data_IF_972609910833
#
_entry.id   IF_972609910833
#
_cell.length_a   1.000
_cell.length_b   1.000
_cell.length_c   1.000
_cell.angle_alpha   90.00
_cell.angle_beta   90.00
_cell.angle_gamma   90.00
#
_symmetry.space_group_name_H-M   'P 1'
#
loop_
_entity.id
_entity.type
_entity.pdbx_description
1 polymer ?
#
# COMPACT_ATOMS: atom_id res chain seq x y z
N UNK A 1 -41.10 1.29 23.31
CA UNK A 1 -40.31 1.28 22.89
C UNK A 1 -38.62 0.89 22.65
N UNK A 2 -38.29 0.01 22.32
CA UNK A 2 -36.78 -0.78 22.50
C UNK A 2 -36.26 -0.43 20.82
N UNK A 3 -35.43 0.38 20.84
CA UNK A 3 -34.41 0.57 19.75
C UNK A 3 -33.09 -0.32 19.78
N UNK A 4 -33.32 -1.08 18.66
CA UNK A 4 -32.70 -1.98 18.44
C UNK A 4 -31.31 -1.03 17.71
N UNK A 5 -30.20 -1.33 18.00
CA UNK A 5 -28.81 -0.58 17.46
C UNK A 5 -28.62 -1.80 16.70
N UNK A 6 -28.62 -1.87 15.61
CA UNK A 6 -27.02 -2.64 14.59
C UNK A 6 -26.52 -2.43 14.69
N UNK A 7 -25.22 -3.24 15.07
CA UNK A 7 -23.91 -2.63 14.80
C UNK A 7 -23.71 -3.16 13.60
N UNK A 8 -23.45 -2.44 12.45
CA UNK A 8 -22.26 -3.00 11.37
C UNK A 8 -20.75 -3.51 11.30
N UNK A 9 -20.44 -4.71 11.70
CA UNK A 9 -19.43 -5.56 11.81
C UNK A 9 -18.81 -5.16 10.37
N UNK A 10 -18.00 -4.24 10.30
CA UNK A 10 -16.91 -4.07 9.28
C UNK A 10 -15.91 -4.96 9.16
N UNK A 11 -16.00 -5.98 8.08
CA UNK A 11 -15.16 -7.17 8.17
C UNK A 11 -13.96 -6.57 7.42
N UNK A 12 -13.17 -6.07 7.96
CA UNK A 12 -11.39 -6.00 7.18
C UNK A 12 -10.78 -7.28 6.75
N UNK A 13 -11.13 -6.96 5.40
CA UNK A 13 -10.24 -8.14 5.11
C UNK A 13 -8.18 -8.23 5.52
N UNK A 14 -7.73 -8.47 6.45
CA UNK A 14 -6.35 -8.29 6.87
C UNK A 14 -5.75 -9.03 5.21
N UNK A 15 -5.35 -8.25 4.38
CA UNK A 15 -4.39 -7.98 3.60
C UNK A 15 -3.18 -9.30 3.72
N UNK A 16 -2.70 -10.32 3.49
CA UNK A 16 -1.86 -10.52 3.69
C UNK A 16 -0.20 -9.32 3.67
N UNK A 17 -0.17 -9.33 5.14
CA UNK A 17 1.19 -9.11 5.30
C UNK A 17 2.65 -9.95 4.72
N UNK A 18 2.51 -9.75 3.62
CA UNK A 18 3.88 -9.81 3.31
C UNK A 18 4.55 -8.24 3.49
N UNK A 19 5.72 -8.46 4.44
CA UNK A 19 6.55 -7.60 5.15
C UNK A 19 6.88 -6.14 4.30
N UNK A 20 6.04 -5.30 3.81
CA UNK A 20 6.58 -4.07 2.97
C UNK A 20 7.15 -3.19 4.11
N UNK A 21 7.80 -3.59 5.09
CA UNK A 21 8.19 -2.39 6.39
C UNK A 21 9.79 -2.13 5.83
N UNK A 22 10.06 -0.74 5.75
CA UNK A 22 11.18 -0.35 5.65
C UNK A 22 11.66 0.81 6.84
N UNK A 23 12.35 0.79 7.95
CA UNK A 23 12.99 1.44 8.47
C UNK A 23 14.12 2.52 8.52
N UNK A 24 13.68 3.78 8.78
CA UNK A 24 15.20 4.31 8.78
C UNK A 24 15.38 5.22 9.87
N UNK A 25 16.73 5.12 10.31
CA UNK A 25 17.11 6.09 11.78
C UNK A 25 17.65 7.06 11.18
N UNK A 26 17.37 8.01 11.85
CA UNK A 26 17.79 9.12 11.96
C UNK A 26 18.27 9.90 13.63
N UNK A 27 19.13 10.49 13.32
CA UNK A 27 19.50 10.83 14.55
C UNK A 27 19.40 12.47 14.44
N UNK A 28 19.06 12.92 15.40
CA UNK A 28 18.10 14.45 15.84
C UNK A 28 19.20 15.10 16.95
N UNK A 29 19.31 15.66 17.32
CA UNK A 29 20.04 15.99 18.28
C UNK A 29 20.72 15.29 19.31
N UNK A 30 21.63 14.61 18.79
CA UNK A 30 21.93 13.26 20.54
C UNK A 30 20.64 11.83 20.29
N UNK A 31 19.33 12.35 19.74
CA UNK A 31 18.78 11.26 19.54
C UNK A 31 18.52 9.99 18.69
N UNK A 32 18.35 9.28 18.58
CA UNK A 32 18.15 8.67 17.25
C UNK A 32 16.56 7.97 17.09
N UNK A 33 15.73 8.88 16.11
CA UNK A 33 14.44 8.81 16.08
C UNK A 33 14.45 7.47 14.91
N UNK A 34 13.82 6.21 14.57
CA UNK A 34 13.44 5.74 14.29
C UNK A 34 11.90 5.59 13.04
N UNK A 35 12.05 6.18 12.11
CA UNK A 35 10.73 6.26 11.05
C UNK A 35 10.47 4.61 10.31
N UNK A 36 9.44 3.92 10.37
CA UNK A 36 8.81 2.75 10.11
C UNK A 36 7.94 3.46 9.02
N UNK A 37 8.48 3.08 7.41
CA UNK A 37 7.61 2.81 6.14
C UNK A 37 6.68 1.65 6.24
N UNK A 38 5.41 1.84 5.63
CA UNK A 38 4.63 0.06 5.62
C UNK A 38 3.97 0.96 4.21
N UNK A 39 4.19 -0.37 3.50
CA UNK A 39 3.48 -0.08 2.24
C UNK A 39 2.35 -1.37 2.20
N UNK A 40 0.92 -1.00 1.98
CA UNK A 40 -0.40 -1.57 1.56
C UNK A 40 0.09 -1.77 0.40
N UNK A 41 -0.71 -3.23 -0.32
CA UNK A 41 -0.52 -3.78 -1.76
C UNK A 41 -2.35 -4.07 -1.39
N UNK A 42 -2.64 -2.82 -3.56
CA UNK A 42 -4.24 -3.40 -3.39
C UNK A 42 -3.75 -3.98 -4.94
N UNK A 43 -4.61 -4.91 -5.43
CA UNK A 43 -4.29 -5.85 -6.37
C UNK A 43 -5.84 -5.39 -7.25
N UNK A 44 -5.51 -4.48 -8.26
CA UNK A 44 -7.02 -4.42 -8.52
C UNK A 44 -6.93 -5.37 -10.24
N UNK A 45 -8.19 -5.71 -10.70
CA UNK A 45 -8.78 -6.70 -11.34
C UNK A 45 -9.35 -6.04 -12.42
N UNK A 46 -9.51 -6.50 -13.98
CA UNK A 46 -10.49 -5.63 -14.81
C UNK A 46 -10.49 -6.81 -15.66
N UNK A 47 -11.72 -7.38 -16.15
CA UNK A 47 -12.29 -8.31 -17.16
C UNK A 47 -12.03 -7.46 -18.26
N UNK A 48 -11.36 -8.29 -19.52
CA UNK A 48 -11.52 -7.93 -21.15
C UNK A 48 -12.15 -8.99 -21.50
N UNK A 49 -12.25 -8.52 -22.54
CA UNK A 49 -12.97 -10.14 -24.00
C UNK A 49 -14.46 -10.36 -23.42
N UNK A 50 -14.53 -11.23 -24.54
CA UNK A 50 -15.97 -11.63 -23.94
C UNK A 50 -16.23 -13.14 -23.77
N UNK A 51 -16.66 -13.65 -23.11
CA UNK A 51 -17.06 -15.21 -22.59
C UNK A 51 -17.43 -15.84 -24.30
N UNK A 52 -17.22 -17.08 -24.24
CA UNK A 52 -16.64 -17.76 -25.48
C UNK A 52 -18.59 -18.44 -25.46
N UNK A 53 -19.15 -18.52 -26.50
CA UNK A 53 -19.92 -19.34 -26.80
C UNK A 53 -19.90 -20.82 -26.73
N UNK A 54 -20.55 -21.91 -26.79
CA UNK A 54 -20.72 -23.05 -26.33
C UNK A 54 -19.90 -23.65 -27.55
N UNK A 55 -19.02 -24.24 -27.35
CA UNK A 55 -17.52 -25.16 -28.07
C UNK A 55 -16.88 -24.52 -28.91
N UNK A 56 -16.65 -22.90 -28.53
CA UNK A 56 -15.72 -21.86 -28.69
C UNK A 56 -14.72 -21.77 -27.62
N UNK A 57 -13.48 -21.35 -28.24
CA UNK A 57 -12.19 -20.75 -27.03
C UNK A 57 -12.67 -19.17 -27.08
N UNK A 58 -12.67 -18.71 -25.85
CA UNK A 58 -13.17 -17.67 -25.05
C UNK A 58 -11.69 -16.67 -25.63
N UNK A 59 -12.20 -14.98 -25.63
CA UNK A 59 -11.25 -14.44 -25.66
C UNK A 59 -10.82 -13.81 -24.02
N UNK A 60 -11.32 -14.21 -23.06
CA UNK A 60 -11.63 -13.74 -21.50
C UNK A 60 -9.96 -13.48 -21.43
N UNK A 61 -9.69 -12.34 -20.58
CA UNK A 61 -8.95 -12.07 -19.78
C UNK A 61 -8.94 -11.27 -19.07
N UNK A 62 -7.94 -10.92 -17.74
CA UNK A 62 -7.96 -10.39 -16.52
C UNK A 62 -6.84 -9.47 -16.82
N UNK A 63 -6.93 -8.40 -16.81
CA UNK A 63 -6.00 -7.23 -16.80
C UNK A 63 -5.61 -6.95 -15.32
N UNK A 64 -4.44 -6.87 -14.65
CA UNK A 64 -4.15 -6.60 -13.26
C UNK A 64 -3.37 -5.72 -12.91
N UNK A 65 -3.51 -5.07 -12.27
CA UNK A 65 -2.72 -4.05 -11.13
C UNK A 65 -2.51 -3.88 -9.81
N UNK A 66 -1.11 -3.97 -9.46
CA UNK A 66 -0.96 -4.20 -8.05
C UNK A 66 -0.81 -2.61 -7.60
N UNK A 67 -0.75 -1.99 -7.00
CA UNK A 67 -0.38 -0.55 -6.21
C UNK A 67 -0.41 -0.73 -4.86
N UNK A 68 0.85 0.02 -4.79
CA UNK A 68 1.48 0.46 -3.22
C UNK A 68 1.11 1.72 -2.45
N UNK A 69 0.58 1.67 -1.77
CA UNK A 69 0.32 2.80 -0.85
C UNK A 69 1.26 2.72 0.28
N UNK A 70 2.17 3.85 0.69
CA UNK A 70 3.37 4.13 1.58
C UNK A 70 2.81 4.97 2.38
N UNK A 71 2.61 4.44 3.71
CA UNK A 71 2.97 5.55 4.96
C UNK A 71 4.10 5.27 5.76
N UNK A 72 4.29 6.39 6.35
CA UNK A 72 4.86 6.69 7.20
C UNK A 72 4.71 6.86 8.75
N UNK A 73 5.33 6.30 9.68
CA UNK A 73 4.60 5.64 11.08
C UNK A 73 6.23 6.86 12.21
N UNK A 74 6.13 7.82 12.88
CA UNK A 74 6.80 8.29 13.69
C UNK A 74 6.78 7.24 15.19
N UNK A 75 7.62 6.97 16.13
CA UNK A 75 7.15 6.40 17.62
C UNK A 75 6.11 7.21 18.51
N UNK A 76 6.40 9.14 18.13
CA UNK A 76 5.49 10.02 18.90
C UNK A 76 4.46 10.89 17.66
N UNK A 77 4.15 9.78 17.16
CA UNK A 77 3.10 10.43 16.34
C UNK A 77 1.83 9.69 15.31
N UNK A 78 1.31 10.72 14.57
CA UNK A 78 0.02 9.79 13.55
C UNK A 78 1.14 9.25 12.50
N UNK A 79 0.41 8.11 11.64
CA UNK A 79 0.82 7.99 10.56
C UNK A 79 0.37 9.11 9.57
N UNK A 80 1.61 9.09 8.43
CA UNK A 80 1.32 10.10 7.33
C UNK A 80 1.39 8.96 6.15
N UNK A 81 0.22 9.94 5.55
CA UNK A 81 0.13 8.55 4.00
C UNK A 81 0.88 9.73 3.02
N UNK A 82 1.99 8.86 2.32
CA UNK A 82 2.96 9.14 1.34
C UNK A 82 2.52 8.95 -0.10
N UNK A 83 1.09 8.42 -0.45
CA UNK A 83 0.98 8.48 -1.95
C UNK A 83 0.73 7.17 -2.04
N UNK A 84 0.34 7.16 -3.32
CA UNK A 84 -0.06 5.63 -3.83
C UNK A 84 0.16 5.56 -5.46
N UNK A 85 1.08 4.65 -5.66
CA UNK A 85 1.61 4.42 -7.02
C UNK A 85 1.46 2.76 -7.69
N UNK A 86 0.85 3.02 -8.78
CA UNK A 86 0.83 1.07 -9.33
C UNK A 86 2.68 0.85 -9.23
N UNK A 87 2.80 -0.35 -9.36
CA UNK A 87 4.27 -0.70 -9.58
C UNK A 87 4.37 -1.88 -9.97
N UNK A 88 3.05 -2.64 -10.48
CA UNK A 88 3.31 -3.66 -11.69
C UNK A 88 2.05 -4.05 -11.86
N UNK A 89 1.93 -4.47 -12.90
CA UNK A 89 0.97 -4.68 -14.09
C UNK A 89 1.04 -6.14 -14.99
N UNK A 90 -0.36 -6.40 -15.35
CA UNK A 90 0.02 -7.77 -15.88
C UNK A 90 -1.33 -8.79 -16.59
N UNK A 91 -1.24 -9.33 -16.96
CA UNK A 91 -2.37 -9.92 -17.85
C UNK A 91 -2.29 -11.56 -17.68
N UNK A 92 -3.39 -12.07 -17.49
CA UNK A 92 -3.57 -13.55 -17.26
C UNK A 92 -5.16 -14.13 -18.24
N UNK A 93 -4.89 -15.04 -19.15
CA UNK A 93 -6.12 -15.58 -19.88
C UNK A 93 -7.31 -16.28 -18.57
N UNK A 94 -8.27 -15.70 -19.06
CA UNK A 94 -9.12 -16.57 -18.02
C UNK A 94 -10.18 -14.83 -17.27
N UNK A 95 -10.84 -15.82 -16.80
CA UNK A 95 -12.27 -15.00 -16.05
C UNK A 95 -11.11 -14.69 -14.46
N UNK A 96 -11.15 -13.41 -14.71
CA UNK A 96 -10.62 -12.71 -13.22
C UNK A 96 -10.92 -13.41 -12.02
N UNK A 97 -11.94 -13.54 -11.77
CA UNK A 97 -12.12 -14.65 -10.88
C UNK A 97 -12.13 -15.89 -10.21
N UNK A 98 -11.47 -16.67 -11.81
CA UNK A 98 -10.95 -18.18 -11.91
C UNK A 98 -9.54 -17.57 -11.44
N UNK A 99 -9.10 -16.51 -12.14
CA UNK A 99 -7.47 -16.63 -12.29
C UNK A 99 -6.82 -15.81 -10.88
N UNK A 100 -7.88 -14.73 -9.87
CA UNK A 100 -7.30 -14.31 -8.96
C UNK A 100 -6.26 -14.33 -8.11
N UNK A 101 -6.79 -15.66 -7.64
CA UNK A 101 -5.69 -16.57 -6.92
C UNK A 101 -4.31 -16.98 -7.68
N UNK A 102 -4.15 -17.31 -8.64
CA UNK A 102 -2.81 -17.12 -9.60
C UNK A 102 -2.22 -15.78 -9.42
N UNK A 103 -2.61 -14.62 -10.02
CA UNK A 103 -2.71 -13.44 -10.00
C UNK A 103 -1.70 -12.79 -8.78
N UNK A 104 -2.51 -13.19 -7.58
CA UNK A 104 -2.09 -13.12 -6.14
C UNK A 104 -0.82 -13.78 -5.44
N UNK A 105 -0.36 -14.67 -6.61
CA UNK A 105 0.71 -15.43 -6.29
C UNK A 105 2.23 -14.86 -7.56
N UNK A 106 1.40 -14.34 -8.63
CA UNK A 106 2.23 -13.69 -9.33
C UNK A 106 2.85 -12.16 -8.45
N UNK A 107 2.03 -11.80 -8.15
CA UNK A 107 2.36 -10.43 -7.10
C UNK A 107 3.41 -10.54 -6.03
N UNK A 108 3.30 -11.87 -5.03
CA UNK A 108 3.89 -11.88 -4.19
C UNK A 108 5.23 -12.79 -4.67
N UNK A 109 5.44 -13.26 -5.74
CA UNK A 109 6.80 -13.60 -6.82
C UNK A 109 7.92 -12.42 -6.61
N UNK A 110 6.80 -11.42 -7.17
CA UNK A 110 7.64 -9.92 -7.59
C UNK A 110 7.60 -9.20 -6.00
N UNK A 111 7.51 -9.56 -4.81
CA UNK A 111 7.59 -9.26 -3.47
C UNK A 111 8.67 -7.87 -3.23
N UNK A 112 10.14 -8.10 -4.19
CA UNK A 112 11.07 -7.28 -4.34
C UNK A 112 11.03 -6.45 -5.05
N UNK A 113 9.97 -6.09 -5.58
CA UNK A 113 9.64 -4.82 -6.62
C UNK A 113 8.83 -3.43 -6.05
N UNK A 114 8.10 -4.58 -5.17
CA UNK A 114 7.06 -4.26 -4.65
C UNK A 114 8.42 -2.75 -3.17
N UNK A 115 8.59 -4.06 -2.44
CA UNK A 115 9.62 -3.44 -1.30
C UNK A 115 10.60 -2.47 -1.71
N UNK A 116 11.49 -2.69 -2.79
CA UNK A 116 12.06 -1.52 -3.86
C UNK A 116 11.39 -0.28 -3.88
N UNK A 117 10.03 -0.55 -4.29
CA UNK A 117 9.08 1.03 -4.47
C UNK A 117 9.11 1.58 -2.58
N UNK A 118 8.88 0.72 -1.98
CA UNK A 118 8.96 1.78 -0.63
C UNK A 118 9.94 1.99 -0.13
N UNK A 119 11.06 1.65 -0.40
CA UNK A 119 12.59 1.90 0.21
C UNK A 119 13.02 3.32 -0.91
N UNK A 120 12.53 3.28 -1.70
CA UNK A 120 12.46 4.54 -3.00
C UNK A 120 11.80 5.58 -2.29
N UNK A 121 10.37 5.53 -2.29
CA UNK A 121 9.51 6.55 -1.54
C UNK A 121 10.06 6.97 -0.17
N UNK A 122 10.73 6.38 0.65
CA UNK A 122 11.43 6.45 2.28
C UNK A 122 12.64 7.55 1.97
N UNK A 123 13.05 6.75 0.65
CA UNK A 123 14.55 7.80 0.20
C UNK A 123 14.06 9.13 -0.32
N UNK A 124 13.17 9.57 -1.16
CA UNK A 124 12.74 10.72 -1.65
C UNK A 124 11.52 11.25 -0.43
N UNK A 125 11.45 10.77 0.94
CA UNK A 125 10.44 11.56 1.75
C UNK A 125 12.15 11.93 2.86
N UNK A 126 13.10 11.23 3.03
CA UNK A 126 13.93 11.95 4.02
C UNK A 126 14.12 13.61 3.87
N UNK A 127 14.13 14.43 3.37
CA UNK A 127 14.08 15.78 3.33
C UNK A 127 12.98 15.75 4.13
N UNK A 128 11.54 15.61 3.90
CA UNK A 128 10.27 16.12 4.61
C UNK A 128 10.35 15.22 6.10
N UNK A 129 11.29 13.91 6.29
CA UNK A 129 11.44 13.41 7.71
C UNK A 129 12.29 14.44 8.43
N UNK A 130 13.43 14.54 7.68
CA UNK A 130 14.16 15.94 8.80
C UNK A 130 13.69 17.04 8.76
N UNK A 131 12.60 17.72 8.06
CA UNK A 131 11.79 19.14 8.21
C UNK A 131 11.23 18.79 10.00
N UNK A 132 10.45 17.18 9.59
CA UNK A 132 9.61 17.08 10.43
C UNK A 132 9.67 16.90 11.68
N UNK A 133 10.99 16.33 12.23
CA UNK A 133 11.78 16.26 13.06
C UNK A 133 12.53 17.54 13.89
N UNK A 134 12.49 18.79 13.20
CA UNK A 134 13.20 19.93 13.39
C UNK A 134 12.68 20.16 14.34
N UNK A 135 13.55 21.01 15.61
CA UNK A 135 13.07 21.77 16.36
C UNK A 135 11.86 22.69 15.79
N UNK A 136 10.28 22.86 16.43
CA UNK A 136 9.66 24.32 16.27
C UNK A 136 10.43 24.84 16.65
N UNK A 137 10.60 26.52 16.26
CA UNK A 137 10.96 27.20 16.74
C UNK A 137 9.41 27.98 17.34
N UNK A 138 9.35 28.26 18.30
CA UNK A 138 7.88 28.58 18.73
C UNK A 138 8.57 30.40 18.56
N UNK A 139 7.93 31.29 17.49
CA UNK A 139 8.00 32.49 17.42
C UNK A 139 6.98 33.24 18.30
N UNK A 140 7.88 33.13 19.38
CA UNK A 140 7.69 33.89 20.72
C UNK A 140 6.85 35.35 20.30
N UNK A 141 5.42 35.86 20.18
CA UNK A 141 4.80 36.90 19.66
C UNK A 141 4.91 37.50 20.93
N UNK A 142 6.21 38.22 20.61
CA UNK A 142 6.47 39.65 21.48
C UNK A 142 5.43 40.76 21.09
N UNK A 143 4.57 41.31 22.04
CA UNK A 143 3.47 42.50 22.30
C UNK A 143 4.87 43.50 22.02
#
# INVERSE_FOLDING_TARGET
MIFATIAAAAMSAAAPEGNLTHHVSHDNQGRTVTAAYAGAVDIGLRQRGMAAAPGRMGTQRCDWSATVSVTRSLPEGQATPLGSKTVLTGMRAGDCLTVASGIERDVARRSSALKDHVVTVAEADRPNLTASLAPRTSVASSD
#
